data_IF_900865698138
#
_entry.id   IF_900865698138
#
_cell.length_a   1.000
_cell.length_b   1.000
_cell.length_c   1.000
_cell.angle_alpha   90.00
_cell.angle_beta   90.00
_cell.angle_gamma   90.00
#
_symmetry.space_group_name_H-M   'P 1'
#
loop_
_entity.id
_entity.type
_entity.pdbx_description
1 polymer ?
#
# COMPACT_ATOMS: atom_id res chain seq x y z
N UNK A 1 16.65 -15.99 2.96
CA UNK A 1 15.75 -14.88 3.21
C UNK A 1 16.02 -14.35 4.88
N UNK A 2 16.07 -13.19 4.88
CA UNK A 2 16.26 -12.37 6.20
C UNK A 2 15.27 -12.52 7.19
N UNK A 3 13.74 -12.58 6.41
CA UNK A 3 12.43 -12.42 7.45
C UNK A 3 12.14 -13.29 7.42
N UNK A 4 12.24 -14.80 6.58
CA UNK A 4 12.33 -16.26 7.44
C UNK A 4 13.27 -16.46 8.35
N UNK A 5 14.23 -15.85 8.43
CA UNK A 5 15.05 -15.94 9.70
C UNK A 5 14.17 -15.51 11.15
N UNK A 6 13.97 -14.07 10.64
CA UNK A 6 13.09 -13.28 12.10
C UNK A 6 11.92 -14.06 12.18
N UNK A 7 10.80 -14.53 11.22
CA UNK A 7 10.21 -15.02 11.65
C UNK A 7 10.48 -16.26 12.93
N UNK A 8 11.15 -16.87 12.17
CA UNK A 8 11.50 -18.44 13.29
C UNK A 8 12.06 -17.97 14.92
N UNK A 9 13.12 -17.00 14.69
CA UNK A 9 13.68 -15.94 15.82
C UNK A 9 12.67 -15.83 16.72
N UNK A 10 12.04 -14.99 16.34
CA UNK A 10 10.52 -14.50 16.77
C UNK A 10 9.13 -15.30 17.47
N UNK A 11 9.49 -16.73 16.94
CA UNK A 11 7.89 -17.36 16.99
C UNK A 11 6.76 -17.04 16.34
N UNK A 12 6.49 -16.26 15.43
CA UNK A 12 5.61 -15.47 14.58
C UNK A 12 5.14 -16.82 13.53
N UNK A 13 4.10 -16.83 14.36
CA UNK A 13 2.63 -17.58 13.58
C UNK A 13 1.80 -16.87 12.88
N UNK A 14 1.35 -17.50 11.72
CA UNK A 14 0.40 -16.28 10.64
C UNK A 14 1.09 -15.67 9.52
N UNK A 15 2.47 -15.86 9.29
CA UNK A 15 2.92 -15.10 8.99
C UNK A 15 3.46 -15.65 7.66
N UNK A 16 3.46 -15.13 6.32
CA UNK A 16 4.00 -15.90 5.29
C UNK A 16 4.71 -14.60 4.74
N UNK A 17 6.10 -14.98 3.73
CA UNK A 17 6.86 -14.03 3.61
C UNK A 17 7.33 -14.90 2.26
N UNK A 18 7.03 -14.04 1.35
CA UNK A 18 7.52 -13.87 -0.17
C UNK A 18 8.57 -13.52 -0.49
N UNK A 19 9.48 -14.06 -1.40
CA UNK A 19 10.97 -13.32 -2.34
C UNK A 19 10.76 -13.14 -3.47
N UNK A 20 9.93 -12.48 -4.07
CA UNK A 20 9.90 -11.74 -5.51
C UNK A 20 9.63 -10.73 -5.94
N UNK A 21 10.07 -10.17 -6.84
CA UNK A 21 9.70 -9.02 -7.16
C UNK A 21 7.90 -8.73 -7.87
N UNK A 22 7.42 -7.74 -7.54
CA UNK A 22 6.04 -7.63 -7.07
C UNK A 22 5.44 -8.07 -8.70
N UNK A 23 5.97 -7.72 -10.02
CA UNK A 23 5.48 -7.29 -11.12
C UNK A 23 5.90 -9.14 -11.39
N UNK A 24 6.34 -10.24 -10.91
CA UNK A 24 6.60 -11.79 -11.22
C UNK A 24 5.23 -12.04 -10.57
N UNK A 25 5.14 -11.65 -9.21
CA UNK A 25 3.99 -12.06 -8.72
C UNK A 25 2.64 -11.59 -9.33
N UNK A 26 2.27 -10.41 -9.88
CA UNK A 26 0.94 -10.08 -10.75
C UNK A 26 0.86 -10.98 -11.87
N UNK A 27 1.93 -11.39 -12.64
CA UNK A 27 1.63 -12.14 -13.92
C UNK A 27 1.37 -13.65 -13.44
N UNK A 28 1.42 -13.80 -12.14
CA UNK A 28 1.38 -15.74 -12.11
C UNK A 28 -0.45 -15.84 -11.38
N UNK A 29 -1.29 -14.36 -11.11
CA UNK A 29 -2.68 -14.27 -10.85
C UNK A 29 -2.99 -14.96 -9.80
N UNK A 30 -2.11 -15.27 -8.67
CA UNK A 30 -2.34 -16.10 -8.03
C UNK A 30 -2.95 -15.43 -6.59
N UNK A 31 -2.70 -14.15 -6.68
CA UNK A 31 -2.99 -13.08 -5.59
C UNK A 31 -3.60 -12.14 -5.77
N UNK A 32 -4.31 -12.27 -7.04
CA UNK A 32 -5.26 -11.40 -7.49
C UNK A 32 -6.52 -11.17 -6.10
N UNK A 33 -6.80 -9.90 -5.88
CA UNK A 33 -8.15 -9.53 -5.30
C UNK A 33 -8.14 -10.43 -3.90
N UNK A 34 -7.00 -10.78 -2.94
CA UNK A 34 -7.27 -11.56 -2.27
C UNK A 34 -6.85 -11.10 -0.57
N UNK A 35 -6.59 -9.82 -0.92
CA UNK A 35 -6.43 -8.69 0.64
C UNK A 35 -7.50 -7.99 1.14
N UNK A 36 -7.38 -8.18 2.19
CA UNK A 36 -8.50 -6.89 2.70
C UNK A 36 -7.44 -5.83 3.21
N UNK A 37 -6.54 -5.62 3.19
CA UNK A 37 -5.36 -4.43 3.09
C UNK A 37 -4.34 -4.66 2.36
N UNK A 38 -3.95 -3.99 1.92
CA UNK A 38 -2.15 -3.40 1.26
C UNK A 38 -1.57 -2.75 2.00
N UNK A 39 -0.39 -2.88 2.39
CA UNK A 39 0.42 -1.91 3.26
C UNK A 39 1.92 -1.40 2.95
N UNK A 40 2.27 -0.30 2.63
CA UNK A 40 3.53 0.09 1.84
C UNK A 40 3.82 1.66 3.04
N UNK A 41 5.36 0.84 3.22
CA UNK A 41 5.84 2.17 4.05
C UNK A 41 7.46 2.03 2.90
N UNK A 42 7.39 2.05 1.69
CA UNK A 42 8.57 2.06 0.69
C UNK A 42 8.62 2.95 -0.21
N UNK A 43 9.49 3.43 -1.16
CA UNK A 43 9.63 4.49 -2.13
C UNK A 43 8.71 4.29 -2.99
N UNK A 44 8.26 3.88 -3.52
CA UNK A 44 7.15 3.85 -4.59
C UNK A 44 6.07 4.94 -4.53
N UNK A 45 5.67 5.63 -5.52
CA UNK A 45 4.60 6.72 -6.09
C UNK A 45 3.48 6.43 -5.97
N UNK A 46 2.46 7.00 -4.86
CA UNK A 46 0.50 6.77 -5.51
C UNK A 46 0.28 6.13 -7.05
N UNK A 47 1.38 6.97 -7.87
CA UNK A 47 1.24 6.35 -9.42
C UNK A 47 1.74 5.19 -9.92
N UNK A 48 2.36 4.71 -8.46
CA UNK A 48 2.64 3.32 -9.00
C UNK A 48 2.43 2.28 -8.21
N UNK A 49 1.81 2.74 -6.95
CA UNK A 49 1.37 1.90 -6.07
C UNK A 49 -0.10 1.56 -6.20
N UNK A 50 -0.97 2.54 -6.98
CA UNK A 50 -2.64 2.34 -6.87
C UNK A 50 -2.56 0.79 -7.92
N UNK A 51 -2.03 0.99 -8.68
CA UNK A 51 -2.35 -0.65 -9.78
C UNK A 51 -2.17 -1.94 -8.75
N UNK A 52 -1.21 -1.65 -7.94
CA UNK A 52 -0.89 -3.00 -7.12
C UNK A 52 -2.29 -3.27 -6.41
N UNK A 53 -2.05 -1.85 -5.03
CA UNK A 53 -3.37 -1.86 -4.71
C UNK A 53 -4.68 -2.57 -5.60
N UNK A 54 -5.30 -1.91 -6.57
CA UNK A 54 -5.95 -2.47 -7.03
C UNK A 54 -5.80 -3.82 -7.33
N UNK A 55 -4.55 -4.66 -8.02
CA UNK A 55 -4.62 -6.02 -8.14
C UNK A 55 -4.63 -7.26 -6.80
N UNK A 56 -3.99 -6.67 -5.87
CA UNK A 56 -4.11 -7.26 -4.68
C UNK A 56 -5.12 -7.11 -3.65
N UNK A 57 -5.98 -5.83 -3.72
CA UNK A 57 -7.38 -5.78 -2.47
C UNK A 57 -8.44 -6.54 -3.39
N UNK A 58 -9.04 -6.70 -2.10
CA UNK A 58 -10.16 -7.75 -2.70
C UNK A 58 -11.31 -6.63 -2.73
N UNK A 59 -12.62 -6.35 -3.07
CA UNK A 59 -13.36 -5.26 -3.19
C UNK A 59 -13.42 -4.77 -1.89
N UNK A 60 -13.85 -3.41 -1.79
CA UNK A 60 -14.05 -3.01 -0.21
C UNK A 60 -12.31 -2.74 0.29
N UNK A 61 -11.46 -3.50 0.25
CA UNK A 61 -10.06 -3.23 0.59
C UNK A 61 -9.91 -1.77 0.52
N UNK A 62 -8.88 -1.67 1.95
CA UNK A 62 -7.55 -0.51 2.11
C UNK A 62 -6.53 -0.51 1.37
N UNK A 63 -5.69 0.09 0.61
CA UNK A 63 -4.49 0.37 0.16
C UNK A 63 -4.02 1.66 1.33
N UNK A 64 -3.29 1.29 1.78
CA UNK A 64 -2.47 2.03 3.35
C UNK A 64 -0.98 2.33 2.89
N UNK A 65 -0.42 3.54 3.03
CA UNK A 65 0.70 3.86 2.94
C UNK A 65 0.97 4.90 3.95
N UNK A 66 2.24 5.32 3.86
CA UNK A 66 3.58 6.55 4.68
C UNK A 66 4.08 7.23 4.07
N UNK A 67 3.64 8.55 4.07
CA UNK A 67 3.83 9.83 2.98
C UNK A 67 4.73 10.62 3.85
N UNK A 68 5.57 11.61 3.13
CA UNK A 68 6.10 12.84 3.82
C UNK A 68 5.13 14.16 3.74
N UNK A 69 5.35 14.88 4.15
CA UNK A 69 4.46 16.29 4.69
C UNK A 69 3.97 16.90 2.73
N UNK A 70 4.50 16.59 2.25
CA UNK A 70 4.21 17.00 0.68
C UNK A 70 4.17 16.17 -0.39
N UNK A 71 2.56 15.51 -0.08
CA UNK A 71 2.06 14.67 -0.70
C UNK A 71 1.18 14.71 -1.74
N UNK A 72 0.71 15.99 -1.93
CA UNK A 72 0.07 16.19 -2.62
C UNK A 72 0.11 16.46 -4.13
N UNK A 73 1.40 16.36 -4.73
CA UNK A 73 1.75 16.54 -6.28
C UNK A 73 1.72 15.32 -6.82
N UNK A 74 1.58 14.10 -5.55
CA UNK A 74 1.95 12.56 -6.40
C UNK A 74 0.26 12.30 -5.93
N UNK A 75 -0.77 12.92 -5.18
CA UNK A 75 -2.15 12.14 -4.98
C UNK A 75 -2.55 13.00 -6.35
N UNK A 76 -2.40 14.19 -6.73
CA UNK A 76 -2.84 15.00 -7.81
C UNK A 76 -2.65 14.08 -9.04
N UNK A 77 -1.25 13.60 -9.33
CA UNK A 77 -0.50 12.56 -10.44
C UNK A 77 -1.20 11.40 -10.45
N UNK A 78 -1.83 10.95 -8.90
CA UNK A 78 -2.21 9.51 -9.28
C UNK A 78 -4.26 9.70 -9.82
N UNK A 79 -4.47 10.52 -9.07
CA UNK A 79 -6.22 10.73 -9.71
C UNK A 79 -6.19 11.44 -10.82
N UNK A 80 -5.18 12.22 -11.63
CA UNK A 80 -4.98 13.12 -12.55
C UNK A 80 -6.27 12.03 -14.04
N UNK A 81 -5.81 10.94 -14.25
CA UNK A 81 -6.06 9.50 -15.02
C UNK A 81 -7.47 9.40 -15.07
N UNK A 82 -8.17 9.18 -16.25
CA UNK A 82 -9.56 8.75 -16.18
C UNK A 82 -9.89 8.03 -15.21
N UNK A 83 -10.88 7.16 -14.47
CA UNK A 83 -11.20 6.83 -13.83
C UNK A 83 -11.36 6.07 -12.67
N UNK A 84 -9.37 6.66 -11.79
CA UNK A 84 -9.09 6.59 -10.88
C UNK A 84 -9.56 6.85 -9.83
N UNK A 85 -10.63 7.98 -9.53
CA UNK A 85 -12.04 8.32 -8.63
C UNK A 85 -13.43 7.58 -8.37
N UNK A 86 -13.37 6.85 -9.07
CA UNK A 86 -14.30 5.40 -9.72
C UNK A 86 -14.09 4.49 -9.12
N UNK A 87 -12.75 4.28 -8.53
CA UNK A 87 -11.76 2.57 -8.51
C UNK A 87 -10.68 3.05 -6.69
N UNK A 88 -10.83 3.96 -6.77
CA UNK A 88 -10.22 4.65 -4.84
C UNK A 88 -10.90 6.00 -4.56
N UNK A 89 -11.60 5.39 -2.99
CA UNK A 89 -11.74 7.06 -2.18
C UNK A 89 -11.21 7.04 -1.56
N UNK A 90 -10.24 8.15 -1.76
CA UNK A 90 -8.87 8.88 -0.85
C UNK A 90 -9.36 9.73 0.57
N UNK A 91 -9.12 8.74 1.72
CA UNK A 91 -8.44 9.62 2.88
C UNK A 91 -7.32 9.93 3.16
N UNK A 92 -6.87 11.26 4.15
CA UNK A 92 -5.96 11.19 4.76
C UNK A 92 -5.60 11.79 5.82
N UNK A 93 -4.70 10.83 6.97
CA UNK A 93 -4.74 11.42 8.10
C UNK A 93 -2.90 12.07 8.07
N UNK A 94 -3.02 13.46 8.68
CA UNK A 94 -1.71 13.99 9.75
C UNK A 94 -1.18 13.92 10.68
N UNK A 95 -0.05 13.23 10.80
CA UNK A 95 0.62 13.19 11.48
C UNK A 95 1.64 13.88 12.07
N UNK A 96 1.79 15.04 12.86
CA UNK A 96 2.05 15.90 13.70
C UNK A 96 2.62 15.60 15.33
N UNK A 97 3.13 14.86 15.40
CA UNK A 97 3.70 14.52 16.44
C UNK A 97 5.38 14.83 16.87
N UNK A 98 5.37 15.81 18.16
CA UNK A 98 6.86 16.25 18.06
C UNK A 98 7.89 15.12 18.44
N UNK A 99 7.61 14.03 18.93
CA UNK A 99 8.33 12.77 18.91
C UNK A 99 8.17 11.92 18.09
N UNK A 100 7.76 12.08 17.05
CA UNK A 100 7.54 10.95 15.78
C UNK A 100 8.74 11.15 14.62
N UNK A 101 9.64 12.74 14.75
CA UNK A 101 10.32 13.17 14.16
C UNK A 101 9.59 14.32 12.59
N UNK A 102 9.88 14.18 12.03
CA UNK A 102 9.34 14.91 10.70
C UNK A 102 7.40 14.48 10.38
N UNK A 103 6.53 15.95 10.07
CA UNK A 103 5.54 16.01 10.29
C UNK A 103 5.18 14.63 8.70
N UNK A 104 4.29 13.80 8.98
CA UNK A 104 4.43 12.63 8.37
C UNK A 104 2.71 12.77 7.38
N UNK A 105 2.02 11.93 6.73
CA UNK A 105 0.55 11.86 6.54
C UNK A 105 0.52 10.24 5.97
N UNK A 106 -0.39 9.96 6.58
CA UNK A 106 -0.91 8.20 6.24
C UNK A 106 -2.29 8.49 4.81
N UNK A 107 -2.21 7.84 3.93
CA UNK A 107 -2.98 8.08 2.98
C UNK A 107 -4.04 6.64 3.03
N UNK A 108 -4.42 6.60 2.71
CA UNK A 108 -5.73 5.92 2.70
C UNK A 108 -6.51 5.62 1.49
N UNK A 109 -6.27 4.60 0.89
CA UNK A 109 -7.19 4.53 -0.38
C UNK A 109 -8.40 3.24 -0.59
N UNK A 110 -9.39 3.93 -0.28
CA UNK A 110 -10.50 1.97 -0.09
C UNK A 110 -10.81 2.24 -1.47
N UNK A 111 -10.53 0.72 -1.93
CA UNK A 111 -11.12 0.06 -3.42
C UNK A 111 -12.59 -0.01 -3.37
N UNK A 112 -13.32 0.67 -4.42
CA UNK A 112 -14.99 0.86 -4.80
C UNK A 112 -15.31 -0.90 -4.83
N UNK A 113 -16.54 -1.09 -4.51
CA UNK A 113 -16.67 -2.31 -4.36
C UNK A 113 -17.56 -3.46 -5.50
#
# INVERSE_FOLDING_TARGET
SFLKHIQRLLNLDGVFTLQDRTENIVREGQWREKFDVVISRASLKLPDLMPLGQYFLAPGGLLITLKGPDVSPEVDAAFSGENHGNIFQLYQEDINLPLLGPPRKIIILEKAK
#
